data_IF_337166420183
#
_entry.id   IF_337166420183
#
_cell.length_a   1.000
_cell.length_b   1.000
_cell.length_c   1.000
_cell.angle_alpha   90.00
_cell.angle_beta   90.00
_cell.angle_gamma   90.00
#
_symmetry.space_group_name_H-M   'P 1'
#
loop_
_entity.id
_entity.type
_entity.pdbx_description
1 polymer ?
#
# COMPACT_ATOMS: atom_id res chain seq x y z
N UNK A 1 5.43 -0.70 -65.14
CA UNK A 1 5.82 -0.24 -63.85
C UNK A 1 6.23 -1.80 -63.51
N UNK A 2 7.43 -0.99 -62.74
CA UNK A 2 8.61 -2.23 -62.49
C UNK A 2 8.58 -3.61 -61.13
N UNK A 3 8.08 -4.69 -61.62
CA UNK A 3 8.42 -5.56 -60.47
C UNK A 3 8.95 -5.09 -59.00
N UNK A 4 10.46 -4.94 -59.34
CA UNK A 4 11.35 -4.34 -58.45
C UNK A 4 10.58 -3.52 -57.60
N UNK A 5 9.77 -2.37 -57.69
CA UNK A 5 8.98 -1.47 -57.02
C UNK A 5 8.09 -2.14 -55.89
N UNK A 6 7.07 -3.05 -56.80
CA UNK A 6 6.22 -3.78 -55.88
C UNK A 6 6.91 -4.77 -54.65
N UNK A 7 7.85 -5.02 -54.94
CA UNK A 7 8.33 -6.31 -53.94
C UNK A 7 9.48 -5.51 -52.68
N UNK A 8 9.87 -4.08 -52.79
CA UNK A 8 10.23 -3.04 -51.90
C UNK A 8 8.94 -2.78 -51.25
N UNK A 9 7.73 -2.25 -51.35
CA UNK A 9 6.50 -1.78 -51.03
C UNK A 9 5.95 -3.33 -50.41
N UNK A 10 6.39 -4.11 -50.46
CA UNK A 10 5.23 -5.15 -49.91
C UNK A 10 6.77 -5.80 -48.56
N UNK A 11 7.61 -5.30 -48.66
CA UNK A 11 8.99 -5.85 -47.56
C UNK A 11 8.83 -4.85 -46.35
N UNK A 12 8.39 -3.74 -46.72
CA UNK A 12 8.55 -2.59 -45.61
C UNK A 12 6.68 -2.41 -45.01
N UNK A 13 6.14 -3.63 -45.54
CA UNK A 13 4.61 -3.63 -44.80
C UNK A 13 4.77 -4.30 -43.48
N UNK A 14 6.15 -5.88 -43.36
CA UNK A 14 5.87 -6.30 -42.49
C UNK A 14 6.53 -6.56 -41.04
N UNK A 15 7.17 -5.07 -41.09
CA UNK A 15 8.02 -4.71 -39.83
C UNK A 15 7.73 -3.56 -39.07
N UNK A 16 6.27 -3.49 -39.06
CA UNK A 16 5.27 -2.42 -38.41
C UNK A 16 4.11 -2.99 -37.48
N UNK A 17 4.18 -4.49 -37.46
CA UNK A 17 3.42 -5.35 -36.73
C UNK A 17 3.84 -5.96 -35.32
N UNK A 18 5.16 -5.40 -34.70
CA UNK A 18 5.36 -5.29 -33.10
C UNK A 18 4.77 -4.39 -32.02
N UNK A 19 3.08 -4.85 -32.17
CA UNK A 19 2.23 -4.91 -31.10
C UNK A 19 2.95 -4.91 -29.65
N UNK A 20 3.23 -3.64 -29.59
CA UNK A 20 3.64 -3.35 -27.75
C UNK A 20 2.14 -4.23 -27.27
N UNK A 21 2.85 -5.24 -26.34
CA UNK A 21 1.86 -6.16 -25.38
C UNK A 21 1.58 -5.24 -24.50
N UNK A 22 0.84 -4.37 -24.16
CA UNK A 22 0.46 -3.12 -22.97
C UNK A 22 -0.04 -5.07 -22.08
N UNK A 23 1.09 -5.48 -21.03
CA UNK A 23 0.55 -6.51 -20.13
C UNK A 23 -0.23 -5.71 -19.27
N UNK A 24 -1.46 -5.28 -19.25
CA UNK A 24 -2.35 -4.51 -18.47
C UNK A 24 -2.20 -5.58 -17.34
N UNK A 25 -1.63 -5.23 -16.20
CA UNK A 25 -1.63 -6.02 -14.91
C UNK A 25 -3.24 -5.87 -14.09
N UNK A 26 -3.35 -6.90 -13.50
CA UNK A 26 -4.95 -6.92 -13.09
C UNK A 26 -5.36 -5.73 -12.40
N UNK A 27 -6.93 -4.54 -12.14
CA UNK A 27 -6.59 -4.05 -11.65
C UNK A 27 -6.50 -4.51 -9.80
N UNK A 28 -7.11 -5.64 -9.84
CA UNK A 28 -6.59 -6.30 -8.23
C UNK A 28 -4.89 -6.73 -7.99
N UNK A 29 -4.48 -6.68 -9.20
CA UNK A 29 -3.07 -6.79 -8.74
C UNK A 29 -2.40 -5.30 -8.54
N UNK A 30 -3.12 -4.42 -9.21
CA UNK A 30 -2.20 -3.41 -8.98
C UNK A 30 -2.42 -2.38 -7.06
N UNK A 31 -3.89 -3.04 -7.25
CA UNK A 31 -4.04 -2.58 -5.61
C UNK A 31 -3.40 -3.20 -4.78
N UNK A 32 -3.05 -4.16 -4.80
CA UNK A 32 -2.41 -5.39 -3.88
C UNK A 32 -1.03 -4.31 -3.96
N UNK A 33 -0.53 -4.51 -5.65
CA UNK A 33 0.77 -3.63 -4.55
C UNK A 33 1.12 -2.94 -4.17
N UNK A 34 0.10 -1.61 -4.75
CA UNK A 34 -0.06 -0.51 -3.62
C UNK A 34 0.04 -0.31 -2.09
N UNK A 35 -0.74 -1.46 -1.85
CA UNK A 35 -1.78 -1.87 -0.34
C UNK A 35 0.56 -2.24 0.55
N UNK A 36 1.01 -2.90 -0.63
CA UNK A 36 2.42 -3.79 -0.01
C UNK A 36 3.78 -2.02 0.24
N UNK A 37 3.22 -1.27 -0.82
CA UNK A 37 4.13 -0.27 -1.07
C UNK A 37 3.74 0.68 0.15
N UNK A 38 2.28 1.37 0.42
CA UNK A 38 2.17 1.77 1.58
C UNK A 38 2.68 1.10 3.40
N UNK A 39 2.55 -0.21 3.11
CA UNK A 39 2.60 -1.04 4.31
C UNK A 39 4.64 -0.82 5.03
N UNK A 40 5.12 -0.80 3.15
CA UNK A 40 6.68 -0.92 3.51
C UNK A 40 7.14 0.82 3.99
N UNK A 41 6.63 1.56 3.14
CA UNK A 41 6.79 2.90 3.67
C UNK A 41 6.80 3.48 4.84
N UNK A 42 5.07 2.80 5.47
CA UNK A 42 4.98 3.34 7.23
C UNK A 42 5.63 2.72 7.83
N UNK A 43 5.84 1.26 7.60
CA UNK A 43 7.16 0.46 8.30
C UNK A 43 8.32 1.00 8.37
N UNK A 44 9.11 1.35 7.42
CA UNK A 44 10.35 2.27 7.36
C UNK A 44 10.16 3.50 7.81
N UNK A 45 9.25 4.54 7.34
CA UNK A 45 8.64 5.64 7.98
C UNK A 45 8.93 5.64 9.90
N UNK A 46 8.14 4.87 9.95
CA UNK A 46 7.95 4.63 11.62
C UNK A 46 9.47 4.57 12.54
N UNK A 47 9.75 3.28 11.70
CA UNK A 47 11.90 2.76 11.76
C UNK A 47 12.40 4.23 12.16
N UNK A 48 12.34 5.05 11.18
CA UNK A 48 13.04 6.23 11.23
C UNK A 48 12.97 7.16 11.80
N UNK A 49 11.33 7.18 11.94
CA UNK A 49 10.68 8.23 13.04
C UNK A 49 10.36 9.51 12.16
N UNK A 50 10.50 9.68 11.23
CA UNK A 50 10.25 10.69 9.92
C UNK A 50 8.98 11.18 10.17
N UNK A 51 8.21 11.85 11.17
CA UNK A 51 7.05 11.87 11.52
C UNK A 51 6.16 12.74 10.63
N UNK A 52 6.77 13.64 9.74
CA UNK A 52 5.99 14.58 8.86
C UNK A 52 5.49 13.66 7.54
N UNK A 53 6.88 12.79 6.80
CA UNK A 53 6.83 12.25 6.02
C UNK A 53 5.78 10.87 5.95
N UNK A 54 5.74 10.22 7.65
CA UNK A 54 4.83 9.00 7.79
C UNK A 54 3.15 10.05 7.73
N UNK A 55 3.11 11.36 8.36
CA UNK A 55 1.82 11.74 8.66
C UNK A 55 1.34 11.86 6.98
N UNK A 56 2.03 11.82 5.83
CA UNK A 56 1.88 12.09 4.39
C UNK A 56 1.35 10.81 3.66
N UNK A 57 2.60 9.94 4.20
CA UNK A 57 1.88 8.29 4.10
C UNK A 57 0.82 7.31 4.23
N UNK A 58 0.45 8.18 6.03
CA UNK A 58 -1.07 7.65 6.60
C UNK A 58 -2.19 8.12 5.50
N UNK A 59 -1.63 9.22 5.47
CA UNK A 59 -3.45 9.84 4.67
C UNK A 59 -3.38 9.60 3.35
N UNK A 60 -2.04 9.43 2.38
CA UNK A 60 -2.30 8.62 1.18
C UNK A 60 -2.96 7.06 0.88
N UNK A 61 -2.41 6.57 2.21
CA UNK A 61 -2.77 4.99 2.03
C UNK A 61 -4.45 4.97 2.64
N UNK A 62 -4.83 5.95 3.53
CA UNK A 62 -6.23 6.11 3.83
C UNK A 62 -7.73 6.72 2.63
N UNK A 63 -6.59 7.48 1.66
CA UNK A 63 -7.26 7.92 0.41
C UNK A 63 -7.26 6.62 -0.45
N UNK A 64 -6.28 5.78 -0.59
CA UNK A 64 -6.14 4.38 -1.48
C UNK A 64 -6.96 3.23 -0.55
N UNK A 65 -7.58 3.47 0.34
CA UNK A 65 -8.24 2.30 1.22
C UNK A 65 -8.07 1.56 1.78
N UNK A 66 -6.92 1.83 2.32
CA UNK A 66 -6.51 0.80 3.53
C UNK A 66 -7.22 1.17 4.77
N UNK A 67 -7.68 0.02 5.49
CA UNK A 67 -8.47 0.11 6.93
C UNK A 67 -7.35 0.87 7.77
N UNK A 68 -8.25 1.80 8.98
CA UNK A 68 -7.44 2.19 9.86
C UNK A 68 -6.44 0.80 10.97
N UNK A 69 -7.00 -0.32 10.81
CA UNK A 69 -6.54 -0.91 11.81
C UNK A 69 -5.26 -1.64 10.85
N UNK A 70 -5.12 -1.56 9.48
CA UNK A 70 -3.78 -2.22 8.89
C UNK A 70 -2.80 -1.24 9.27
N UNK A 71 -3.16 -0.49 9.03
CA UNK A 71 -2.28 1.02 9.39
C UNK A 71 -1.67 0.90 10.67
N UNK A 72 -2.60 0.82 11.92
CA UNK A 72 -2.09 0.54 13.32
C UNK A 72 -1.23 -0.74 13.07
N UNK A 73 -1.86 -1.84 12.75
CA UNK A 73 -0.93 -2.99 12.92
C UNK A 73 0.79 -3.01 12.48
N UNK A 74 0.74 -2.57 10.93
CA UNK A 74 2.07 -2.01 10.67
C UNK A 74 3.01 -1.74 11.87
N UNK A 75 2.41 -0.55 12.80
CA UNK A 75 2.95 0.22 13.59
C UNK A 75 3.24 -0.91 15.00
N UNK A 76 2.11 -1.27 15.60
CA UNK A 76 2.28 -2.74 16.24
C UNK A 76 3.91 -3.34 16.20
N UNK A 77 3.54 -4.35 14.77
CA UNK A 77 4.45 -4.96 14.49
C UNK A 77 5.94 -4.63 14.68
N UNK A 78 5.89 -3.00 14.15
CA UNK A 78 7.09 -2.06 14.10
C UNK A 78 7.56 -2.24 15.77
N UNK A 79 6.69 -2.42 16.78
CA UNK A 79 7.33 -2.34 17.76
C UNK A 79 8.17 -3.24 18.43
N UNK A 80 8.92 -4.43 17.57
CA UNK A 80 9.44 -5.27 17.74
C UNK A 80 10.79 -5.12 17.10
N UNK A 81 11.10 -4.60 16.10
CA UNK A 81 12.14 -3.84 15.16
C UNK A 81 12.54 -2.59 15.88
N UNK A 82 11.83 -1.13 16.22
CA UNK A 82 12.18 0.02 16.53
C UNK A 82 11.97 0.48 17.76
N UNK A 83 11.69 -0.76 18.98
CA UNK A 83 11.25 -0.37 19.90
C UNK A 83 10.12 0.34 20.29
N UNK A 84 9.55 0.46 21.55
CA UNK A 84 8.31 1.61 22.43
C UNK A 84 8.51 2.27 21.64
N UNK A 85 9.49 3.78 21.87
CA UNK A 85 9.16 5.12 21.78
C UNK A 85 8.90 5.43 20.12
N UNK A 86 9.15 4.55 18.90
CA UNK A 86 9.04 4.76 17.71
C UNK A 86 8.04 4.25 17.52
N UNK A 87 7.58 3.20 17.48
CA UNK A 87 5.94 2.66 17.29
C UNK A 87 4.95 3.73 18.00
N UNK A 88 5.05 3.68 19.51
CA UNK A 88 4.00 4.65 19.97
C UNK A 88 4.07 6.50 19.31
N UNK A 89 5.25 6.64 18.85
CA UNK A 89 5.22 7.93 18.23
C UNK A 89 4.46 8.12 16.52
N UNK A 90 4.78 6.91 16.09
CA UNK A 90 4.21 6.21 14.60
C UNK A 90 2.24 6.41 15.35
N UNK A 91 1.77 5.85 15.86
CA UNK A 91 0.46 5.47 16.98
C UNK A 91 -0.10 7.12 17.12
N UNK A 92 0.52 7.62 17.62
CA UNK A 92 0.23 8.69 17.75
C UNK A 92 0.35 9.98 16.85
N UNK A 93 0.72 9.71 15.47
CA UNK A 93 0.45 10.59 14.47
C UNK A 93 -0.98 9.77 13.69
N UNK A 94 -0.93 8.27 13.54
CA UNK A 94 -2.19 7.99 13.05
C UNK A 94 -3.57 8.61 13.81
N UNK A 95 -2.88 8.55 15.15
CA UNK A 95 -4.45 9.32 16.10
C UNK A 95 -4.59 10.42 15.15
N UNK A 96 -3.29 11.56 15.51
CA UNK A 96 -3.80 12.64 14.67
C UNK A 96 -4.40 13.03 13.50
N UNK A 97 -3.96 12.22 12.63
CA UNK A 97 -4.55 12.65 11.12
C UNK A 97 -5.50 12.19 11.42
N UNK A 98 -6.45 10.31 11.57
CA UNK A 98 -7.34 10.56 11.67
C UNK A 98 -8.45 11.46 12.43
N UNK A 99 -8.03 12.41 13.70
CA UNK A 99 -8.90 13.35 14.39
C UNK A 99 -8.77 14.51 13.04
N UNK A 100 -7.76 14.94 12.71
CA UNK A 100 -7.76 15.63 11.24
C UNK A 100 -8.87 15.67 10.16
N UNK A 101 -9.35 13.49 10.10
CA UNK A 101 -9.72 13.96 8.81
C UNK A 101 -10.96 13.92 10.02
N UNK A 102 -11.87 13.30 10.60
CA UNK A 102 -12.88 13.18 11.33
C UNK A 102 -13.22 14.70 11.36
N UNK A 103 -12.64 15.92 11.92
CA UNK A 103 -12.39 16.94 11.83
C UNK A 103 -13.43 17.95 10.27
N UNK A 104 -12.77 17.34 9.31
CA UNK A 104 -13.12 17.36 8.21
C UNK A 104 -14.29 16.62 7.51
N UNK A 105 -14.87 16.01 8.28
CA UNK A 105 -16.03 15.26 7.96
C UNK A 105 -15.82 13.70 7.02
N UNK A 106 -14.63 13.64 6.92
CA UNK A 106 -14.05 12.34 6.34
C UNK A 106 -14.24 11.01 7.44
N UNK A 107 -14.66 10.28 7.08
CA UNK A 107 -14.93 8.74 7.92
C UNK A 107 -14.62 7.75 7.43
N UNK A 108 -13.45 7.18 7.83
CA UNK A 108 -12.52 6.06 7.79
C UNK A 108 -13.08 4.63 7.88
N UNK A 109 -12.92 3.95 7.14
CA UNK A 109 -12.58 2.74 6.75
C UNK A 109 -11.99 2.10 8.07
N UNK A 110 -12.45 1.08 10.04
CA UNK A 110 -11.64 1.20 10.84
C UNK A 110 -11.03 -0.55 10.36
N UNK A 111 -12.13 -0.94 9.28
CA UNK A 111 -11.42 -2.29 9.19
C UNK A 111 -11.70 -3.96 9.74
N UNK A 112 -11.69 -4.97 9.49
CA UNK A 112 -11.57 -5.99 10.42
C UNK A 112 -11.19 -5.78 12.24
N UNK A 113 -12.66 -6.04 12.82
CA UNK A 113 -12.15 -5.93 14.06
C UNK A 113 -11.59 -7.29 14.89
N UNK A 114 -10.64 -7.79 15.73
CA UNK A 114 -9.81 -8.67 16.40
C UNK A 114 -10.98 -9.77 16.52
N UNK A 115 -10.66 -10.35 16.22
CA UNK A 115 -11.05 -12.30 16.65
C UNK A 115 -11.17 -12.40 17.99
N UNK A 116 -12.36 -12.90 18.69
CA UNK A 116 -12.27 -13.26 20.45
C UNK A 116 -11.49 -13.97 20.19
N UNK A 117 -10.77 -14.06 21.71
CA UNK A 117 -9.79 -15.23 22.27
C UNK A 117 -10.32 -16.06 22.32
N UNK A 118 -10.33 -17.66 21.97
CA UNK A 118 -11.43 -18.93 22.12
C UNK A 118 -10.64 -19.53 22.96
N UNK A 119 -9.01 -19.72 23.21
CA UNK A 119 -8.41 -19.88 23.84
C UNK A 119 -8.72 -20.32 25.56
N UNK A 120 -9.45 -21.36 26.03
CA UNK A 120 -9.46 -21.14 27.76
C UNK A 120 -8.45 -21.86 28.14
N UNK A 121 -6.99 -22.15 27.79
CA UNK A 121 -5.64 -22.56 28.61
C UNK A 121 -5.29 -21.32 29.22
N UNK A 122 -5.30 -21.60 30.58
CA UNK A 122 -4.04 -20.78 31.44
C UNK A 122 -3.08 -19.46 30.66
N UNK A 123 -2.95 -18.39 31.17
CA UNK A 123 -1.50 -17.79 30.67
C UNK A 123 -0.18 -18.40 30.57
N UNK A 124 0.29 -19.49 31.12
CA UNK A 124 0.69 -20.30 31.26
C UNK A 124 1.16 -21.59 30.60
N UNK A 125 -0.09 -21.55 29.91
CA UNK A 125 -0.52 -23.47 28.76
C UNK A 125 -0.32 -22.93 27.44
N UNK A 126 -0.41 -21.21 27.06
CA UNK A 126 -0.05 -21.04 25.94
C UNK A 126 1.13 -21.12 25.24
#
# INVERSE_FOLDING_TARGET
MNIKLKIITTLLGVFFGCGIVTSQTPKAEQAMDSKRQHITEVAALTGKGDLDKLKTVLIDGLNDGMAVSELKEVMVHAYAYCGFPRALRGLQTLVAVLDERKAKGIEDDWGRKASPITDTRSKYER
#
